data_IF_850194018296
#
_entry.id   IF_850194018296
#
_cell.length_a   1.000
_cell.length_b   1.000
_cell.length_c   1.000
_cell.angle_alpha   90.00
_cell.angle_beta   90.00
_cell.angle_gamma   90.00
#
_symmetry.space_group_name_H-M   'P 1'
#
loop_
_entity.id
_entity.type
_entity.pdbx_description
1 polymer ?
#
# COMPACT_ATOMS: atom_id res chain seq x y z
N UNK A 1 -0.89 -29.07 -33.12
CA UNK A 1 -1.12 -28.37 -31.76
C UNK A 1 -0.50 -29.22 -30.66
N UNK A 2 -0.22 -27.71 -30.41
CA UNK A 2 1.26 -27.61 -29.32
C UNK A 2 0.47 -27.76 -28.24
N UNK A 3 1.08 -28.95 -27.11
CA UNK A 3 1.10 -29.32 -25.94
C UNK A 3 2.26 -28.22 -25.12
N UNK A 4 2.20 -27.83 -24.78
CA UNK A 4 2.80 -27.28 -23.87
C UNK A 4 2.43 -27.54 -22.34
N UNK A 5 2.72 -28.07 -21.62
CA UNK A 5 3.00 -28.73 -20.51
C UNK A 5 4.08 -27.80 -19.52
N UNK A 6 3.01 -27.02 -18.76
CA UNK A 6 3.59 -25.71 -17.99
C UNK A 6 3.99 -26.39 -16.85
N UNK A 7 5.47 -27.04 -16.78
CA UNK A 7 5.51 -27.51 -15.30
C UNK A 7 5.51 -26.40 -14.28
N UNK A 8 4.33 -27.19 -12.81
CA UNK A 8 3.92 -26.17 -11.83
C UNK A 8 5.48 -26.71 -11.00
N UNK A 9 6.41 -26.08 -10.73
CA UNK A 9 7.17 -25.75 -9.23
C UNK A 9 7.50 -24.40 -9.27
N UNK A 10 6.94 -23.22 -8.80
CA UNK A 10 7.95 -22.32 -7.61
C UNK A 10 6.61 -22.32 -6.38
N UNK A 11 7.02 -23.56 -5.05
CA UNK A 11 6.77 -22.87 -4.19
C UNK A 11 8.13 -22.08 -3.70
N UNK A 12 7.47 -20.76 -3.63
CA UNK A 12 8.11 -19.81 -2.75
C UNK A 12 6.88 -19.18 -2.01
N UNK A 13 6.82 -19.45 -0.81
CA UNK A 13 6.41 -18.97 0.27
C UNK A 13 7.20 -18.30 0.75
N UNK A 14 7.56 -16.99 -0.13
CA UNK A 14 7.46 -15.85 0.75
C UNK A 14 6.30 -15.57 1.77
N UNK A 15 6.28 -15.78 2.83
CA UNK A 15 5.26 -15.18 3.93
C UNK A 15 5.14 -14.11 3.75
N UNK A 16 4.35 -13.19 3.02
CA UNK A 16 3.82 -11.83 3.05
C UNK A 16 4.07 -11.47 4.58
N UNK A 17 5.17 -10.14 4.75
CA UNK A 17 5.17 -10.15 6.34
C UNK A 17 3.99 -9.10 6.75
N UNK A 18 3.00 -9.00 6.21
CA UNK A 18 1.80 -7.90 6.63
C UNK A 18 0.85 -8.74 6.45
N UNK A 19 0.02 -9.04 7.46
CA UNK A 19 -1.76 -9.29 7.74
C UNK A 19 -2.08 -9.20 6.61
N UNK A 20 -2.78 -9.62 5.62
CA UNK A 20 -4.07 -8.81 5.26
C UNK A 20 -5.00 -8.40 5.83
N UNK A 21 -5.58 -7.28 5.45
CA UNK A 21 -6.52 -6.71 6.28
C UNK A 21 -7.72 -6.97 5.15
N UNK A 22 -8.96 -7.58 6.12
CA UNK A 22 -10.27 -8.29 6.10
C UNK A 22 -11.29 -7.35 6.27
N UNK A 23 -11.28 -6.01 6.42
CA UNK A 23 -12.31 -5.07 6.61
C UNK A 23 -12.15 -3.87 6.00
N UNK A 24 -13.05 -3.04 5.90
CA UNK A 24 -13.02 -1.76 5.12
C UNK A 24 -11.60 -0.89 6.16
N UNK A 25 -10.82 -0.25 5.81
CA UNK A 25 -10.07 0.99 6.01
C UNK A 25 -10.23 2.14 7.14
N UNK A 26 -11.37 2.33 6.73
CA UNK A 26 -11.88 3.41 7.79
C UNK A 26 -12.17 2.95 8.88
N UNK A 27 -12.05 1.21 9.19
CA UNK A 27 -12.53 1.20 10.30
C UNK A 27 -11.33 0.40 11.23
N UNK A 28 -10.59 -0.23 10.45
CA UNK A 28 -9.30 -0.78 10.61
C UNK A 28 -8.29 0.42 11.36
N UNK A 29 -7.92 1.71 10.61
CA UNK A 29 -7.40 2.70 11.02
C UNK A 29 -8.22 4.09 11.82
N UNK A 30 -9.51 3.22 12.73
CA UNK A 30 -10.19 4.45 12.80
C UNK A 30 -9.79 5.12 14.34
N UNK A 31 -8.48 4.45 14.84
CA UNK A 31 -7.64 4.72 16.15
C UNK A 31 -6.54 6.02 15.83
N UNK A 32 -6.65 7.42 15.70
CA UNK A 32 -5.98 8.27 15.66
C UNK A 32 -4.95 8.02 16.63
N UNK A 33 -4.57 8.07 17.98
CA UNK A 33 -3.26 7.93 18.31
C UNK A 33 -2.36 6.36 18.01
N UNK A 34 -3.29 5.39 17.80
CA UNK A 34 -2.73 4.06 17.27
C UNK A 34 -2.40 4.49 15.83
N UNK A 35 -2.47 5.49 15.23
CA UNK A 35 -2.23 6.13 13.87
C UNK A 35 -0.91 6.80 13.58
N UNK A 36 -1.45 7.82 14.02
CA UNK A 36 -0.28 9.32 13.77
C UNK A 36 0.55 8.87 15.07
N UNK A 37 0.65 8.99 16.13
CA UNK A 37 1.70 9.10 17.50
C UNK A 37 2.85 8.22 16.80
N UNK A 38 4.28 8.42 17.97
CA UNK A 38 5.57 7.90 17.84
C UNK A 38 5.34 6.43 18.28
N UNK A 39 5.48 5.32 17.73
CA UNK A 39 5.40 4.08 17.51
C UNK A 39 4.17 3.50 17.38
N UNK A 40 3.36 4.36 16.69
CA UNK A 40 1.91 3.62 15.83
C UNK A 40 2.13 3.25 15.05
N UNK A 41 1.16 1.79 14.05
CA UNK A 41 1.38 2.06 12.71
C UNK A 41 2.06 2.70 11.59
N UNK A 42 1.59 4.03 11.67
CA UNK A 42 2.53 4.65 10.52
C UNK A 42 3.78 4.76 11.13
N UNK A 43 4.35 5.45 11.77
CA UNK A 43 5.99 5.22 12.67
C UNK A 43 6.60 3.60 12.44
N UNK A 44 5.62 2.82 12.47
CA UNK A 44 5.99 1.31 12.23
C UNK A 44 6.39 1.09 10.82
N UNK A 45 5.42 1.37 9.81
CA UNK A 45 5.76 1.33 8.79
C UNK A 45 6.50 2.00 7.87
N UNK A 46 6.75 3.37 8.59
CA UNK A 46 7.93 3.73 7.74
C UNK A 46 9.43 3.70 8.25
N UNK A 47 9.21 2.90 9.25
CA UNK A 47 10.91 2.41 9.35
C UNK A 47 11.00 0.73 9.14
N UNK A 48 9.99 0.03 8.57
CA UNK A 48 9.80 -0.75 7.29
C UNK A 48 10.69 -0.73 6.21
N UNK A 49 10.04 0.69 5.44
CA UNK A 49 10.54 0.88 4.51
C UNK A 49 11.70 1.88 4.09
N UNK A 50 12.89 2.10 5.58
CA UNK A 50 14.21 2.90 5.23
C UNK A 50 15.00 2.52 4.07
N UNK A 51 14.59 1.64 3.36
CA UNK A 51 15.53 1.36 2.16
C UNK A 51 14.90 1.74 1.11
N UNK A 52 13.64 2.44 0.84
CA UNK A 52 12.29 2.61 -0.17
C UNK A 52 13.22 4.41 -0.52
N UNK A 53 13.42 4.72 -1.63
CA UNK A 53 13.23 6.02 -1.07
C UNK A 53 12.27 6.62 -1.42
N UNK A 54 12.37 8.08 -0.70
CA UNK A 54 11.32 9.16 -0.69
C UNK A 54 10.63 9.46 -1.98
N UNK A 55 11.11 9.61 -2.96
CA UNK A 55 10.63 9.52 -3.96
C UNK A 55 9.81 8.38 -4.85
N UNK A 56 9.87 7.67 -4.41
CA UNK A 56 9.49 6.13 -4.68
C UNK A 56 7.62 5.82 -3.92
N UNK A 57 7.74 6.53 -2.62
CA UNK A 57 6.70 7.06 -1.67
C UNK A 57 6.21 7.86 -1.99
N UNK A 58 6.68 8.82 -2.68
CA UNK A 58 5.65 10.27 -2.95
C UNK A 58 4.84 9.86 -4.31
N UNK A 59 5.28 9.07 -5.03
CA UNK A 59 4.50 8.28 -6.77
C UNK A 59 3.47 8.05 -5.55
N UNK A 60 3.29 7.03 -5.44
CA UNK A 60 2.16 6.32 -4.36
C UNK A 60 1.32 7.24 -3.55
N UNK A 61 1.81 8.45 -3.13
CA UNK A 61 1.06 9.11 -2.16
C UNK A 61 0.12 10.19 -3.13
N UNK A 62 0.78 10.61 -4.28
CA UNK A 62 0.45 11.46 -5.61
C UNK A 62 -1.07 10.47 -6.26
N UNK A 63 -1.09 9.27 -6.61
CA UNK A 63 -1.45 8.93 -7.13
C UNK A 63 -3.18 8.37 -5.85
N UNK A 64 -2.47 8.27 -5.12
CA UNK A 64 -3.85 8.20 -3.58
C UNK A 64 -4.80 9.51 -3.51
N UNK A 65 -3.59 10.62 -3.83
CA UNK A 65 -4.41 11.96 -3.44
C UNK A 65 -4.96 12.42 -4.83
N UNK A 66 -4.58 11.89 -5.91
CA UNK A 66 -5.75 11.81 -7.02
C UNK A 66 -7.31 11.18 -6.89
N UNK A 67 -7.06 9.84 -6.47
CA UNK A 67 -8.53 8.89 -6.18
C UNK A 67 -9.15 9.68 -4.85
N UNK A 68 -8.30 10.25 -3.90
CA UNK A 68 -8.94 11.49 -2.85
C UNK A 68 -9.77 11.94 -3.60
N UNK A 69 -9.06 12.75 -4.80
CA UNK A 69 -9.82 14.24 -5.43
C UNK A 69 -10.96 13.23 -6.25
N UNK A 70 -10.67 12.15 -6.71
CA UNK A 70 -11.75 11.85 -7.80
C UNK A 70 -12.91 10.81 -7.19
N UNK A 71 -13.06 10.82 -5.85
CA UNK A 71 -13.68 9.84 -5.06
C UNK A 71 -15.48 10.70 -4.54
N UNK A 72 -14.88 12.04 -5.16
CA UNK A 72 -16.64 12.77 -4.87
C UNK A 72 -17.39 12.96 -5.81
N UNK A 73 -17.06 12.70 -6.99
CA UNK A 73 -17.52 12.21 -8.14
C UNK A 73 -18.04 11.14 -8.67
N UNK A 74 -16.96 10.41 -8.47
CA UNK A 74 -17.12 8.93 -9.03
C UNK A 74 -15.58 8.39 -8.31
N UNK A 75 -17.03 7.36 -7.24
CA UNK A 75 -16.08 6.46 -6.19
C UNK A 75 -15.45 4.90 -6.89
N UNK A 76 -16.37 4.45 -7.78
CA UNK A 76 -15.70 3.45 -8.69
C UNK A 76 -14.27 3.57 -9.57
N UNK A 77 -14.45 4.82 -10.37
CA UNK A 77 -13.55 5.21 -10.99
C UNK A 77 -11.65 5.37 -9.85
N UNK A 78 -12.55 5.98 -8.78
CA UNK A 78 -11.41 6.37 -7.54
C UNK A 78 -10.91 4.91 -7.05
N UNK A 79 -12.08 4.10 -6.85
CA UNK A 79 -11.53 2.45 -6.38
C UNK A 79 -10.92 1.81 -7.29
N UNK A 80 -10.70 2.19 -8.28
CA UNK A 80 -10.36 1.79 -9.58
C UNK A 80 -8.73 1.88 -9.66
N UNK A 81 -8.50 3.55 -9.35
CA UNK A 81 -7.18 4.13 -9.31
C UNK A 81 -6.17 3.43 -8.23
N UNK A 82 -7.25 3.07 -7.22
CA UNK A 82 -6.54 2.32 -5.86
C UNK A 82 -5.94 0.95 -6.14
N UNK A 83 -7.04 0.35 -6.94
CA UNK A 83 -6.86 -1.27 -7.36
C UNK A 83 -5.25 -1.08 -8.46
N UNK A 84 -5.20 0.21 -9.32
CA UNK A 84 -3.94 0.23 -10.06
C UNK A 84 -2.91 0.26 -9.59
N UNK A 85 -2.65 1.09 -7.95
CA UNK A 85 -1.70 1.38 -7.51
C UNK A 85 -1.08 0.09 -7.05
N UNK A 86 -1.63 -1.36 -6.53
CA UNK A 86 -1.02 -2.14 -6.01
C UNK A 86 -0.29 -2.94 -7.71
N UNK A 87 -1.30 -3.07 -8.43
CA UNK A 87 -0.97 -3.88 -9.70
C UNK A 87 0.69 -2.43 -10.21
N UNK A 88 1.27 -1.58 -10.16
CA UNK A 88 1.60 -1.26 -10.65
C UNK A 88 3.33 -1.11 -9.69
N UNK A 89 2.92 -1.19 -8.66
CA UNK A 89 3.73 -1.34 -7.29
C UNK A 89 4.16 -3.03 -7.37
N UNK A 90 3.66 -4.12 -7.70
CA UNK A 90 3.57 -5.10 -8.42
C UNK A 90 4.97 -5.18 -9.61
N UNK A 91 4.42 -4.70 -10.26
CA UNK A 91 5.53 -4.70 -11.90
C UNK A 91 6.86 -3.75 -11.51
N UNK A 92 6.63 -2.35 -10.42
CA UNK A 92 7.82 -2.27 -9.85
C UNK A 92 8.94 -2.85 -8.93
N UNK A 93 8.03 -3.75 -8.42
CA UNK A 93 8.41 -4.92 -7.43
C UNK A 93 9.27 -5.74 -8.26
N UNK A 94 8.84 -6.19 -9.49
CA UNK A 94 9.64 -7.04 -10.17
C UNK A 94 10.78 -6.48 -10.83
N UNK A 95 11.16 -5.25 -10.81
CA UNK A 95 12.23 -4.69 -11.26
C UNK A 95 13.39 -3.98 -10.58
N UNK A 96 12.87 -3.81 -9.28
CA UNK A 96 13.46 -3.68 -7.89
C UNK A 96 12.89 -4.83 -6.68
N UNK A 97 13.31 -5.99 -7.39
CA UNK A 97 12.51 -6.70 -5.88
C UNK A 97 13.37 -6.83 -4.25
N UNK A 98 14.37 -6.36 -4.66
CA UNK A 98 15.10 -6.24 -3.03
C UNK A 98 14.84 -5.08 -1.99
N UNK A 99 14.38 -3.84 -3.15
CA UNK A 99 14.02 -2.84 -2.42
C UNK A 99 11.98 -2.64 -2.15
N UNK A 100 11.88 -3.45 -3.06
CA UNK A 100 10.17 -2.98 -3.39
C UNK A 100 9.29 -3.88 -2.97
N UNK A 101 9.56 -5.05 -2.91
CA UNK A 101 8.62 -6.10 -2.30
C UNK A 101 8.14 -6.00 -1.16
N UNK A 102 8.43 -4.76 -0.46
CA UNK A 102 7.87 -5.11 1.16
C UNK A 102 6.72 -4.18 0.24
N UNK A 103 7.10 -3.19 -0.10
CA UNK A 103 6.24 -1.82 -0.69
C UNK A 103 4.71 -2.54 -1.15
N UNK A 104 5.52 -3.78 -2.28
CA UNK A 104 4.23 -4.47 -2.55
C UNK A 104 3.66 -5.11 -2.25
N UNK A 105 3.71 -5.51 -0.75
CA UNK A 105 3.45 -6.81 -0.01
C UNK A 105 2.97 -5.90 0.68
N UNK A 106 2.99 -5.20 1.38
CA UNK A 106 2.09 -4.16 1.99
C UNK A 106 0.52 -3.75 1.40
N UNK A 107 1.21 -2.74 0.18
CA UNK A 107 0.03 -2.45 -0.43
C UNK A 107 -1.06 -3.59 -0.76
N UNK A 108 -0.75 -5.09 -1.40
CA UNK A 108 -1.75 -5.50 -1.47
C UNK A 108 -2.09 -6.34 -0.40
N UNK A 109 -1.61 -6.14 0.65
CA UNK A 109 -2.12 -6.56 1.99
C UNK A 109 -3.41 -5.74 2.54
N UNK A 110 -3.57 -4.25 2.09
CA UNK A 110 -4.14 -3.34 2.82
C UNK A 110 -5.00 -2.52 1.47
N UNK A 111 -5.02 -2.51 0.42
CA UNK A 111 -5.42 -2.09 -0.84
C UNK A 111 -6.16 -3.52 -1.09
N UNK A 112 -7.25 -4.08 -1.33
CA UNK A 112 -8.14 -5.06 -1.33
C UNK A 112 -9.71 -4.91 -1.54
N UNK A 113 -10.43 -5.85 -2.47
CA UNK A 113 -11.78 -6.02 -2.56
C UNK A 113 -12.48 -6.01 -1.12
N UNK A 114 -11.99 -6.13 0.13
CA UNK A 114 -12.69 -6.18 1.54
C UNK A 114 -12.46 -4.69 1.56
N UNK A 115 -11.21 -3.80 1.24
CA UNK A 115 -10.87 -3.29 2.24
C UNK A 115 -10.99 -1.99 2.00
N UNK A 116 -11.42 -1.33 0.34
CA UNK A 116 -11.83 -0.02 -0.21
C UNK A 116 -13.30 -0.80 -0.34
N UNK A 117 -14.05 0.36 -0.03
CA UNK A 117 -15.73 -0.22 -0.11
C UNK A 117 -15.84 1.66 -0.30
N UNK A 118 -15.63 2.34 0.64
CA UNK A 118 -16.41 3.72 0.99
C UNK A 118 -15.19 4.97 0.35
N UNK A 119 -15.74 6.13 0.08
CA UNK A 119 -14.67 7.05 0.20
C UNK A 119 -13.92 7.31 1.48
N UNK A 120 -14.68 6.81 2.60
CA UNK A 120 -14.24 7.21 3.98
C UNK A 120 -12.50 5.87 3.82
N UNK A 121 -12.64 5.15 3.38
CA UNK A 121 -11.64 4.07 3.13
C UNK A 121 -10.47 4.04 2.32
N UNK A 122 -10.76 5.27 0.78
CA UNK A 122 -9.56 6.00 0.54
C UNK A 122 -9.06 7.18 1.31
N UNK A 123 -9.79 8.05 2.44
CA UNK A 123 -9.58 8.72 2.65
C UNK A 123 -8.69 8.53 3.92
N UNK A 124 -8.76 7.09 4.57
CA UNK A 124 -8.35 6.90 5.67
C UNK A 124 -6.87 5.83 5.17
N UNK A 125 -6.74 5.51 3.87
CA UNK A 125 -5.52 5.13 3.56
C UNK A 125 -4.63 6.91 3.16
N UNK A 126 -5.32 7.43 2.73
CA UNK A 126 -4.60 8.51 2.21
C UNK A 126 -3.62 9.27 4.10
N UNK A 127 -4.28 9.99 4.68
CA UNK A 127 -4.10 9.84 6.18
C UNK A 127 -3.18 8.80 6.68
N UNK A 128 -3.22 7.26 6.36
CA UNK A 128 -2.27 6.47 6.77
C UNK A 128 -1.06 6.91 6.02
N UNK A 129 -0.90 6.94 4.42
CA UNK A 129 0.40 6.78 3.83
C UNK A 129 0.86 8.09 3.77
N UNK A 130 0.11 8.77 3.93
CA UNK A 130 0.75 10.80 4.56
C UNK A 130 1.57 10.54 5.97
N UNK A 131 1.09 10.02 6.65
CA UNK A 131 1.83 9.66 7.63
C UNK A 131 2.55 9.20 7.93
N UNK A 132 2.73 7.62 6.69
CA UNK A 132 4.45 7.03 6.66
C UNK A 132 4.77 7.62 6.12
N UNK A 133 4.80 8.95 4.78
CA UNK A 133 5.82 9.68 4.35
C UNK A 133 6.40 9.93 5.38
N UNK A 134 5.75 11.12 6.15
CA UNK A 134 6.10 11.89 6.91
C UNK A 134 7.15 11.25 7.85
N UNK A 135 6.87 10.65 8.41
CA UNK A 135 7.87 9.28 9.13
C UNK A 135 9.14 9.07 8.49
N UNK A 136 8.97 8.73 7.61
CA UNK A 136 9.80 8.19 6.46
C UNK A 136 10.96 9.13 6.23
N UNK A 137 10.50 10.76 6.01
CA UNK A 137 11.13 11.46 5.95
C UNK A 137 11.96 11.91 7.01
N UNK A 138 11.59 12.00 8.19
CA UNK A 138 12.52 12.20 9.38
C UNK A 138 13.37 10.92 9.61
N UNK A 139 12.69 9.87 9.74
CA UNK A 139 13.63 8.45 9.25
C UNK A 139 14.97 9.06 8.58
N UNK A 140 15.21 9.17 7.41
CA UNK A 140 16.26 9.43 6.54
C UNK A 140 17.19 10.66 6.75
N UNK A 141 16.98 11.96 7.80
CA UNK A 141 17.84 12.56 8.74
C UNK A 141 18.02 12.20 9.72
N UNK A 142 18.39 11.52 10.03
CA UNK A 142 18.73 10.89 11.54
C UNK A 142 19.63 9.79 11.37
#
# INVERSE_FOLDING_TARGET
MSDFKQSDKRNNKDKNKFKRCTQQLSKEYNNPEKLYLPNGKACCFAKQFKYISNHQLRKILDSVKLAVRQCDNDFESARKQMFIIVAMSAYNAGRDPKKLTILYNFLESVINENTIKTKADICAFDQLFTSIVAYHKVAERR
#
